data_IF_888928458922
#
_entry.id   IF_888928458922
#
_cell.length_a   1.000
_cell.length_b   1.000
_cell.length_c   1.000
_cell.angle_alpha   90.00
_cell.angle_beta   90.00
_cell.angle_gamma   90.00
#
_symmetry.space_group_name_H-M   'P 1'
#
loop_
_entity.id
_entity.type
_entity.pdbx_description
1 polymer ?
#
# COMPACT_ATOMS: atom_id res chain seq x y z
N UNK A 1 -27.65 -2.61 8.66
CA UNK A 1 -25.73 -2.87 7.82
C UNK A 1 -26.60 -2.35 6.14
N UNK A 2 -25.87 -1.44 5.60
CA UNK A 2 -25.99 -1.93 4.54
C UNK A 2 -25.92 -2.51 2.87
N UNK A 3 -26.32 -2.85 2.66
CA UNK A 3 -27.04 -4.05 0.65
C UNK A 3 -25.12 -4.13 0.42
N UNK A 4 -24.47 -2.81 0.34
CA UNK A 4 -23.59 -2.63 -0.05
C UNK A 4 -22.33 -3.23 0.49
N UNK A 5 -21.95 -3.12 2.05
CA UNK A 5 -21.17 -3.73 2.99
C UNK A 5 -21.09 -4.99 2.69
N UNK A 6 -22.27 -5.84 2.53
CA UNK A 6 -22.18 -7.11 2.47
C UNK A 6 -22.11 -7.84 0.77
N UNK A 7 -22.45 -7.06 -0.16
CA UNK A 7 -22.03 -7.19 -1.58
C UNK A 7 -20.09 -7.19 -1.31
N UNK A 8 -19.48 -6.24 -1.06
CA UNK A 8 -18.15 -5.59 -0.63
C UNK A 8 -17.82 -7.07 -0.29
N UNK A 9 -18.30 -7.54 1.03
CA UNK A 9 -17.57 -8.73 2.12
C UNK A 9 -17.44 -9.82 1.31
N UNK A 10 -18.75 -9.93 0.60
CA UNK A 10 -19.27 -10.97 -0.36
C UNK A 10 -17.88 -11.45 -1.46
N UNK A 11 -17.47 -9.98 -1.85
CA UNK A 11 -16.72 -10.22 -3.70
C UNK A 11 -14.61 -10.24 -2.74
N UNK A 12 -14.91 -9.75 -1.48
CA UNK A 12 -13.49 -9.68 -1.28
C UNK A 12 -13.17 -11.74 -0.64
N UNK A 13 -14.33 -12.07 -0.08
CA UNK A 13 -14.27 -13.52 0.85
C UNK A 13 -14.31 -14.37 -0.99
N UNK A 14 -14.34 -13.87 -1.89
CA UNK A 14 -14.70 -14.49 -2.83
C UNK A 14 -13.36 -14.86 -3.48
N UNK A 15 -12.50 -13.61 -3.64
CA UNK A 15 -11.09 -13.18 -4.39
C UNK A 15 -10.22 -14.19 -3.49
N UNK A 16 -10.39 -14.58 -2.49
CA UNK A 16 -9.26 -14.93 -1.63
C UNK A 16 -9.10 -16.36 -1.38
N UNK A 17 -11.05 -16.66 -1.13
CA UNK A 17 -11.48 -18.39 -1.94
C UNK A 17 -11.17 -19.28 -2.72
N UNK A 18 -10.75 -18.02 -4.01
CA UNK A 18 -10.60 -18.47 -5.35
C UNK A 18 -8.96 -18.94 -5.51
N UNK A 19 -7.96 -18.36 -4.36
CA UNK A 19 -6.85 -18.93 -4.31
C UNK A 19 -6.27 -20.03 -3.40
N UNK A 20 -7.92 -20.16 -2.76
CA UNK A 20 -7.51 -22.05 -1.32
C UNK A 20 -7.97 -22.79 -2.34
N UNK A 21 -8.62 -22.42 -3.31
CA UNK A 21 -9.41 -23.94 -3.83
C UNK A 21 -8.90 -24.52 -5.27
N UNK A 22 -8.39 -23.77 -5.86
CA UNK A 22 -7.30 -23.97 -6.86
C UNK A 22 -5.87 -24.18 -6.65
N UNK A 23 -5.13 -24.64 -7.35
CA UNK A 23 -3.99 -24.61 -6.84
C UNK A 23 -3.39 -23.87 -8.18
N UNK A 24 -4.10 -22.36 -8.32
CA UNK A 24 -3.66 -21.69 -9.25
C UNK A 24 -2.27 -21.45 -9.38
N UNK A 25 -1.13 -21.48 -10.09
CA UNK A 25 0.32 -21.43 -10.06
C UNK A 25 -0.01 -19.69 -10.45
N UNK A 26 0.42 -18.77 -10.01
CA UNK A 26 0.55 -17.08 -10.08
C UNK A 26 0.79 -17.16 -11.16
N UNK A 27 1.49 -17.83 -12.35
CA UNK A 27 1.89 -17.94 -13.74
C UNK A 27 0.34 -17.81 -14.46
N UNK A 28 -0.71 -18.03 -14.06
CA UNK A 28 -2.42 -18.45 -14.94
C UNK A 28 -2.94 -16.69 -14.60
N UNK A 29 -2.14 -16.23 -13.67
CA UNK A 29 -2.63 -14.54 -13.07
C UNK A 29 -1.76 -13.66 -14.05
N UNK A 30 -0.88 -13.97 -15.18
CA UNK A 30 -0.02 -12.69 -15.59
C UNK A 30 -0.37 -11.55 -16.38
N UNK A 31 -1.57 -11.27 -16.50
CA UNK A 31 -1.90 -10.30 -16.96
C UNK A 31 -0.96 -8.77 -16.23
N UNK A 32 -0.81 -8.86 -15.11
CA UNK A 32 0.14 -7.88 -14.69
C UNK A 32 1.25 -8.07 -14.87
N UNK A 33 1.95 -9.12 -14.87
CA UNK A 33 3.24 -9.09 -15.74
C UNK A 33 4.07 -9.54 -14.52
N UNK A 34 3.63 -10.02 -13.63
CA UNK A 34 4.80 -9.95 -12.03
C UNK A 34 4.26 -11.27 -11.53
N UNK A 35 5.35 -11.69 -10.57
CA UNK A 35 5.44 -12.66 -9.85
C UNK A 35 5.93 -12.88 -8.25
N UNK A 36 6.34 -11.12 -8.55
CA UNK A 36 7.35 -10.87 -7.05
C UNK A 36 6.39 -9.60 -6.72
N UNK A 37 6.33 -9.86 -5.23
CA UNK A 37 5.89 -8.50 -4.74
C UNK A 37 6.89 -8.27 -3.39
N UNK A 38 7.21 -6.75 -3.69
CA UNK A 38 8.38 -6.31 -2.32
C UNK A 38 7.15 -5.74 -1.74
N UNK A 39 7.15 -6.19 -0.38
CA UNK A 39 6.21 -5.34 0.56
C UNK A 39 7.49 -4.81 1.50
N UNK A 40 7.17 -3.10 1.15
CA UNK A 40 8.12 -2.45 2.04
C UNK A 40 7.27 -1.75 3.45
N UNK A 41 7.69 -2.09 4.61
CA UNK A 41 6.87 -1.38 5.59
C UNK A 41 7.84 -0.15 5.99
N UNK A 42 7.40 0.80 5.81
CA UNK A 42 7.58 2.01 6.07
C UNK A 42 8.48 2.45 7.48
N UNK A 43 9.39 3.67 7.34
CA UNK A 43 10.32 3.74 8.81
C UNK A 43 10.73 2.84 9.14
N UNK A 44 11.18 2.81 11.04
CA UNK A 44 11.99 1.40 11.54
C UNK A 44 13.33 1.89 11.99
N UNK A 45 13.19 1.42 13.24
CA UNK A 45 14.55 1.47 14.12
C UNK A 45 14.14 3.11 14.75
N UNK A 46 15.24 3.83 14.32
CA UNK A 46 15.46 5.32 14.74
C UNK A 46 14.43 6.15 14.26
N UNK A 47 13.35 6.15 12.98
CA UNK A 47 12.59 6.50 12.36
C UNK A 47 11.60 6.18 12.94
N UNK A 48 10.61 6.83 13.56
CA UNK A 48 9.31 6.91 13.89
C UNK A 48 8.14 6.92 13.01
N UNK A 49 8.53 7.39 11.79
CA UNK A 49 7.66 8.35 10.67
C UNK A 49 6.59 8.99 11.37
N UNK A 50 5.27 8.85 11.29
CA UNK A 50 4.65 9.88 12.12
C UNK A 50 4.04 9.17 13.29
N UNK A 51 3.17 10.40 14.05
CA UNK A 51 2.75 9.92 15.30
C UNK A 51 1.42 10.22 15.50
N UNK A 52 0.53 9.76 16.23
CA UNK A 52 -1.21 10.09 16.54
C UNK A 52 -1.08 11.48 17.30
N UNK A 53 0.24 12.16 17.04
CA UNK A 53 0.49 13.54 18.51
C UNK A 53 0.29 12.89 20.18
N UNK A 54 0.87 13.99 20.93
CA UNK A 54 1.55 14.16 22.12
C UNK A 54 -0.36 14.16 22.75
N UNK A 55 -0.73 13.02 23.41
CA UNK A 55 -1.81 13.14 24.15
C UNK A 55 -3.13 12.36 23.63
N UNK A 56 -2.88 11.60 22.73
CA UNK A 56 -3.65 10.83 22.05
C UNK A 56 -4.06 9.67 22.60
N UNK A 57 -4.85 8.59 22.80
CA UNK A 57 -5.13 7.83 23.40
C UNK A 57 -5.96 6.83 22.28
N UNK A 58 -5.52 5.77 21.69
CA UNK A 58 -4.14 5.09 21.87
C UNK A 58 -2.83 6.04 21.51
N UNK A 59 -1.82 6.06 21.79
CA UNK A 59 -0.79 6.60 21.18
C UNK A 59 -0.19 5.45 20.64
N UNK A 60 -0.14 6.62 18.97
CA UNK A 60 1.06 5.02 17.86
C UNK A 60 1.39 6.24 16.98
N UNK A 61 3.08 5.13 16.68
CA UNK A 61 3.83 5.46 15.68
C UNK A 61 3.98 5.12 14.40
N UNK A 62 4.16 5.16 13.52
CA UNK A 62 3.69 4.70 11.77
C UNK A 62 4.22 3.59 11.80
N UNK A 63 5.57 3.50 12.26
CA UNK A 63 6.59 2.39 12.04
C UNK A 63 6.08 1.20 12.83
N UNK A 64 5.14 1.40 13.60
CA UNK A 64 4.86 -0.42 14.34
C UNK A 64 3.79 -0.68 13.38
N UNK A 65 2.81 0.55 13.12
CA UNK A 65 1.56 0.12 12.01
C UNK A 65 1.63 -0.54 10.65
N UNK A 66 2.92 0.08 10.57
CA UNK A 66 3.31 -0.58 8.55
C UNK A 66 3.85 -1.52 8.76
N UNK A 67 4.95 -2.06 10.12
CA UNK A 67 5.27 -3.44 10.07
C UNK A 67 4.24 -4.55 10.30
N UNK A 68 3.30 -4.11 11.47
CA UNK A 68 2.46 -5.17 11.46
C UNK A 68 1.48 -5.30 10.20
N UNK A 69 0.87 -4.40 9.54
CA UNK A 69 0.07 -4.64 8.24
C UNK A 69 1.11 -4.94 7.20
N UNK A 70 1.81 -4.64 7.09
CA UNK A 70 2.88 -5.21 6.11
C UNK A 70 3.14 -6.56 5.69
N UNK A 71 3.23 -7.53 7.22
CA UNK A 71 3.48 -8.90 7.49
C UNK A 71 1.94 -9.30 7.37
N UNK A 72 0.43 -8.45 7.65
CA UNK A 72 -0.66 -9.35 7.08
C UNK A 72 -0.51 -9.41 5.59
N UNK A 73 0.00 -8.77 4.63
CA UNK A 73 -0.07 -8.38 3.31
C UNK A 73 0.38 -9.70 2.80
N UNK A 74 1.66 -9.80 3.74
CA UNK A 74 3.12 -10.96 3.13
C UNK A 74 1.92 -12.11 3.52
N UNK A 75 1.14 -12.37 4.50
CA UNK A 75 0.98 -13.61 4.36
C UNK A 75 -0.56 -13.75 3.75
N UNK A 76 -1.22 -12.77 3.05
CA UNK A 76 -2.58 -12.69 2.54
C UNK A 76 -1.81 -13.50 1.24
N UNK A 77 -0.67 -12.58 0.35
CA UNK A 77 -0.33 -12.52 -0.87
C UNK A 77 0.25 -13.88 -1.02
N UNK A 78 0.97 -14.70 -0.19
CA UNK A 78 1.75 -15.76 0.11
C UNK A 78 0.44 -17.11 -0.01
N UNK A 79 0.03 -16.69 0.64
CA UNK A 79 -1.36 -18.13 -0.02
C UNK A 79 -1.82 -18.29 -1.00
N UNK A 80 -2.32 -16.77 -2.15
CA UNK A 80 -2.19 -16.61 -3.52
C UNK A 80 -0.93 -16.85 -4.30
N UNK A 81 0.36 -17.70 -3.25
CA UNK A 81 1.22 -18.57 -4.33
C UNK A 81 2.62 -17.13 -4.85
N UNK A 82 2.18 -16.05 -4.26
CA UNK A 82 3.44 -15.13 -4.68
C UNK A 82 4.69 -15.44 -3.84
N UNK A 83 5.65 -14.68 -4.49
CA UNK A 83 6.86 -14.70 -4.10
C UNK A 83 6.92 -13.14 -3.17
N UNK A 84 6.77 -13.19 -1.90
CA UNK A 84 7.02 -11.79 -1.08
C UNK A 84 8.42 -11.39 -0.55
N UNK A 85 8.96 -10.91 -0.80
CA UNK A 85 10.24 -9.91 -0.18
C UNK A 85 9.88 -8.53 0.57
N UNK A 86 10.09 -9.08 1.96
CA UNK A 86 10.07 -8.26 2.98
C UNK A 86 11.24 -7.09 2.76
N UNK A 87 10.81 -5.67 2.70
CA UNK A 87 12.22 -4.87 3.24
C UNK A 87 12.77 -4.70 4.59
N UNK A 88 11.74 -5.22 5.12
CA UNK A 88 12.03 -5.46 6.86
C UNK A 88 11.13 -6.21 7.52
N UNK A 89 11.80 -7.06 8.40
CA UNK A 89 10.96 -7.92 9.32
C UNK A 89 10.98 -8.00 10.67
N UNK A 90 11.56 -6.90 11.20
CA UNK A 90 11.72 -6.14 12.28
C UNK A 90 11.42 -4.61 12.86
N UNK A 91 11.87 -4.81 13.88
CA UNK A 91 12.21 -2.85 14.23
C UNK A 91 13.51 -2.07 14.06
N UNK A 92 13.74 -2.19 12.65
CA UNK A 92 15.04 -1.87 12.26
C UNK A 92 14.55 -0.62 10.89
N UNK A 93 15.91 0.67 10.97
CA UNK A 93 16.33 1.50 10.17
C UNK A 93 16.19 0.78 8.41
N UNK A 94 16.12 1.15 7.52
CA UNK A 94 16.56 0.82 6.21
C UNK A 94 16.35 2.19 5.31
N UNK A 95 17.64 2.43 4.71
CA UNK A 95 17.96 3.88 4.02
C UNK A 95 16.99 3.90 2.85
N UNK A 96 16.47 4.96 2.34
CA UNK A 96 15.36 5.10 0.94
C UNK A 96 16.59 4.49 0.08
N UNK A 97 17.57 4.41 0.02
CA UNK A 97 18.18 4.01 -1.37
C UNK A 97 18.46 2.54 -1.23
N UNK A 98 18.72 2.25 -0.18
CA UNK A 98 18.96 0.93 0.19
C UNK A 98 17.38 -0.08 -0.18
N UNK A 99 16.12 0.61 0.03
CA UNK A 99 15.07 0.37 0.09
C UNK A 99 15.00 0.43 -1.95
N UNK A 100 15.14 1.38 -2.53
CA UNK A 100 15.33 1.12 -4.20
C UNK A 100 16.29 0.17 -4.76
N UNK A 101 17.22 0.11 -4.03
CA UNK A 101 18.24 -0.93 -4.56
C UNK A 101 18.13 -2.02 -4.27
N UNK A 102 17.10 -2.61 -3.05
CA UNK A 102 17.02 -3.89 -2.39
C UNK A 102 15.42 -4.00 -3.58
N UNK A 103 14.59 -3.21 -3.99
CA UNK A 103 13.59 -3.60 -4.69
C UNK A 103 13.77 -3.85 -6.41
N UNK A 104 14.88 -3.28 -6.59
CA UNK A 104 15.65 -3.22 -7.90
C UNK A 104 16.20 -4.77 -8.59
N UNK A 105 16.93 -5.49 -7.44
CA UNK A 105 16.96 -6.16 -7.25
C UNK A 105 16.15 -8.02 -7.61
N UNK A 106 14.88 -7.56 -7.66
CA UNK A 106 13.95 -8.56 -7.98
C UNK A 106 13.83 -8.55 -9.49
N UNK A 107 13.99 -7.44 -10.06
CA UNK A 107 14.35 -7.32 -11.24
C UNK A 107 12.63 -7.13 -11.84
N UNK A 108 12.22 -7.07 -13.26
CA UNK A 108 10.97 -6.63 -14.22
C UNK A 108 9.69 -7.37 -13.75
N UNK A 109 9.79 -8.69 -13.18
CA UNK A 109 8.74 -9.53 -12.44
C UNK A 109 8.58 -9.24 -11.20
N UNK A 110 9.13 -8.00 -11.06
CA UNK A 110 8.24 -7.56 -9.69
C UNK A 110 7.78 -6.37 -9.42
N UNK A 111 6.72 -6.15 -8.64
CA UNK A 111 6.34 -4.84 -8.19
C UNK A 111 6.44 -4.39 -6.65
N UNK A 112 7.17 -2.92 -6.49
CA UNK A 112 7.12 -2.78 -4.91
C UNK A 112 5.54 -2.05 -4.04
N UNK A 113 5.47 -2.38 -2.83
CA UNK A 113 4.11 -1.93 -2.31
C UNK A 113 4.75 -1.15 -1.06
N UNK A 114 4.79 0.18 -0.89
CA UNK A 114 5.28 0.78 0.26
C UNK A 114 3.72 1.30 1.24
N UNK A 115 4.13 0.54 2.09
CA UNK A 115 3.34 0.84 3.69
C UNK A 115 3.30 1.88 4.69
N UNK A 116 2.45 2.73 4.35
CA UNK A 116 2.40 3.92 5.16
C UNK A 116 0.99 4.53 6.03
N UNK A 117 1.53 5.26 7.09
CA UNK A 117 0.34 6.18 7.74
C UNK A 117 0.44 7.73 7.88
N UNK A 118 -0.62 8.06 7.17
CA UNK A 118 -0.46 9.59 7.27
C UNK A 118 -0.08 10.18 8.53
N UNK A 119 0.30 11.58 8.75
CA UNK A 119 0.12 12.28 9.67
C UNK A 119 0.48 13.80 9.04
N UNK A 120 -0.30 14.62 9.49
CA UNK A 120 -0.07 16.40 9.30
C UNK A 120 -1.14 17.25 10.49
N UNK A 121 -0.75 18.86 10.29
CA UNK A 121 -1.05 19.55 11.61
C UNK A 121 -2.53 19.32 11.67
N UNK A 122 -3.33 19.14 10.36
CA UNK A 122 -4.63 19.48 10.67
C UNK A 122 -5.34 17.75 10.69
N UNK A 123 -5.76 17.84 11.94
CA UNK A 123 -6.48 16.50 12.80
C UNK A 123 -7.65 16.33 11.73
N UNK A 124 -8.41 17.10 10.77
CA UNK A 124 -9.77 16.64 10.10
C UNK A 124 -9.31 16.00 9.36
N UNK A 125 -7.79 16.16 8.69
CA UNK A 125 -7.60 15.06 7.04
C UNK A 125 -7.67 13.79 7.57
N UNK A 126 -8.15 13.22 6.57
CA UNK A 126 -9.06 11.82 6.67
C UNK A 126 -8.89 11.16 5.29
N UNK A 127 -9.03 10.02 5.41
CA UNK A 127 -8.94 8.67 4.36
C UNK A 127 -7.91 8.28 3.93
N UNK A 128 -8.01 7.25 3.13
CA UNK A 128 -6.74 6.13 2.24
C UNK A 128 -6.07 6.92 1.19
N UNK A 129 -5.03 7.20 0.78
CA UNK A 129 -4.22 7.70 -0.48
C UNK A 129 -3.04 6.59 -0.84
N UNK A 130 -3.56 6.28 -2.29
CA UNK A 130 -2.57 5.85 -2.77
C UNK A 130 -1.41 6.66 -4.09
N UNK A 131 -0.37 6.54 -3.66
CA UNK A 131 0.60 7.36 -4.53
C UNK A 131 1.57 6.50 -5.05
N UNK A 132 1.46 7.61 -6.85
CA UNK A 132 2.67 6.36 -7.78
C UNK A 132 3.03 8.07 -8.58
N UNK A 133 3.85 7.70 -9.05
CA UNK A 133 4.96 8.38 -10.05
C UNK A 133 5.12 7.91 -11.26
N UNK A 134 5.19 6.67 -11.67
CA UNK A 134 5.39 5.56 -13.20
C UNK A 134 4.22 5.57 -13.56
N UNK A 135 4.15 5.82 -14.90
CA UNK A 135 2.63 5.84 -15.48
C UNK A 135 2.46 4.41 -15.71
N UNK A 136 3.24 3.24 -16.05
CA UNK A 136 2.97 1.96 -15.55
C UNK A 136 2.61 1.68 -14.00
N UNK A 137 2.15 2.49 -13.29
CA UNK A 137 1.98 2.21 -11.38
C UNK A 137 0.85 2.61 -11.99
N UNK A 138 0.35 3.04 -12.53
CA UNK A 138 -1.13 4.09 -12.03
C UNK A 138 -2.33 2.68 -12.13
N UNK A 139 -2.36 1.99 -12.71
CA UNK A 139 -3.60 0.41 -12.72
C UNK A 139 -3.05 0.07 -10.90
N UNK A 140 -2.10 -0.45 -10.69
CA UNK A 140 -1.59 -0.65 -9.63
C UNK A 140 -2.27 -0.31 -8.28
N UNK A 141 -1.70 1.16 -8.54
CA UNK A 141 -2.12 2.37 -7.46
C UNK A 141 -3.86 2.36 -7.31
N UNK A 142 -4.63 2.29 -8.61
CA UNK A 142 -5.80 2.91 -8.88
C UNK A 142 -6.95 1.53 -7.70
N UNK A 143 -6.02 0.67 -8.17
CA UNK A 143 -6.64 -0.84 -7.90
C UNK A 143 -6.69 -1.23 -6.19
N UNK A 144 -5.50 -0.66 -5.71
CA UNK A 144 -5.27 -0.93 -4.13
C UNK A 144 -6.32 -0.02 -3.27
N UNK A 145 -6.08 1.33 -4.52
CA UNK A 145 -6.99 2.85 -3.52
C UNK A 145 -8.63 2.03 -3.64
N UNK A 146 -8.68 1.67 -4.40
CA UNK A 146 -10.47 1.28 -4.81
C UNK A 146 -10.58 -0.41 -3.66
N UNK A 147 -9.92 -0.95 -3.56
CA UNK A 147 -9.92 -2.26 -2.83
C UNK A 147 -9.93 -1.80 -1.05
N UNK A 148 -9.42 -1.06 -0.89
CA UNK A 148 -8.37 -0.55 0.77
C UNK A 148 -9.65 0.29 1.11
N UNK A 149 -10.33 1.69 0.59
CA UNK A 149 -10.96 2.23 0.55
C UNK A 149 -12.58 1.16 0.77
N UNK A 150 -13.09 0.07 0.07
CA UNK A 150 -13.51 -1.03 -0.21
C UNK A 150 -13.69 -1.78 0.79
N UNK A 151 -12.76 -2.16 1.59
CA UNK A 151 -12.29 -3.00 2.88
C UNK A 151 -12.41 -2.26 4.08
N UNK A 152 -12.30 -0.82 4.13
CA UNK A 152 -12.34 -0.09 5.31
C UNK A 152 -13.25 0.57 5.91
N UNK A 153 -13.80 0.99 4.40
CA UNK A 153 -15.03 2.11 4.51
C UNK A 153 -14.47 3.25 4.66
N UNK A 154 -13.20 3.44 4.64
CA UNK A 154 -12.37 4.95 4.96
C UNK A 154 -12.92 5.95 3.69
N UNK A 155 -12.65 7.17 3.96
CA UNK A 155 -12.41 8.06 3.16
C UNK A 155 -11.83 8.19 1.96
N UNK A 156 -11.99 7.93 0.92
CA UNK A 156 -11.36 7.61 -0.74
C UNK A 156 -10.43 9.21 -0.72
N UNK A 157 -9.11 8.76 0.24
CA UNK A 157 -8.16 10.47 -0.64
C UNK A 157 -8.15 10.50 -2.04
N UNK A 158 -7.89 9.37 -2.37
CA UNK A 158 -7.46 9.36 -4.36
C UNK A 158 -5.83 8.82 -4.63
N UNK A 159 -5.94 8.53 -5.62
CA UNK A 159 -5.15 7.86 -6.65
C UNK A 159 -4.13 9.34 -6.76
N UNK A 160 -2.98 9.64 -6.13
CA UNK A 160 -2.45 10.87 -6.65
C UNK A 160 -0.94 10.53 -7.14
N UNK A 161 -0.93 11.38 -8.44
CA UNK A 161 0.78 11.29 -9.10
C UNK A 161 1.78 12.05 -8.11
N UNK A 162 2.41 11.18 -7.23
CA UNK A 162 3.60 12.63 -6.64
C UNK A 162 4.93 11.74 -6.52
N UNK A 163 5.87 12.88 -6.34
CA UNK A 163 7.17 12.55 -6.62
C UNK A 163 7.88 12.14 -5.40
N UNK A 164 7.76 10.94 -5.00
CA UNK A 164 8.43 10.32 -3.96
C UNK A 164 9.53 9.61 -3.98
N UNK A 165 10.66 9.37 -3.29
CA UNK A 165 11.65 8.73 -3.41
C UNK A 165 11.45 7.13 -3.88
N UNK A 166 10.35 6.51 -3.26
CA UNK A 166 10.20 5.11 -3.56
C UNK A 166 8.75 5.15 -4.45
N UNK A 167 8.22 6.09 -5.12
CA UNK A 167 7.48 6.03 -5.89
C UNK A 167 8.16 6.73 -7.90
N UNK A 168 9.22 6.98 -7.44
CA UNK A 168 9.66 7.08 -8.75
C UNK A 168 10.73 6.72 -9.23
N UNK A 169 12.45 6.34 -7.71
CA UNK A 169 13.47 6.00 -8.27
C UNK A 169 13.39 4.57 -8.49
N UNK A 170 12.42 3.50 -8.13
CA UNK A 170 12.45 2.05 -8.59
C UNK A 170 12.23 2.03 -9.99
N UNK A 171 13.15 0.91 -10.14
CA UNK A 171 13.45 0.76 -12.04
C UNK A 171 11.90 -0.99 -12.56
N UNK A 172 11.24 -0.85 -11.25
CA UNK A 172 10.00 -1.65 -10.89
C UNK A 172 9.10 -0.86 -10.49
N UNK A 173 7.56 -1.27 -11.61
CA UNK A 173 6.46 -0.61 -10.87
C UNK A 173 6.32 -0.59 -9.11
N UNK A 174 5.87 0.74 -9.24
CA UNK A 174 6.27 1.12 -7.43
C UNK A 174 4.85 1.83 -6.61
N UNK A 175 4.18 1.81 -5.92
CA UNK A 175 3.06 2.27 -5.32
C UNK A 175 3.65 2.36 -3.56
N UNK A 176 2.51 3.68 -2.94
CA UNK A 176 2.86 3.90 -1.53
C UNK A 176 1.66 4.26 -1.34
N UNK A 177 1.02 3.52 -0.30
CA UNK A 177 -0.41 3.47 0.48
C UNK A 177 -0.02 4.22 1.85
N UNK A 178 -0.81 5.51 1.61
CA UNK A 178 -1.57 6.02 3.17
C UNK A 178 -2.59 5.51 3.59
N UNK A 179 -1.99 4.46 4.70
CA UNK A 179 -4.21 3.75 4.72
C UNK A 179 -4.79 4.59 5.42
N UNK A 180 -4.55 5.42 6.53
CA UNK A 180 -5.14 6.40 6.95
C UNK A 180 -4.18 7.35 7.67
N UNK A 181 -4.64 8.55 8.31
CA UNK A 181 -4.27 9.78 8.76
C UNK A 181 -4.38 9.69 10.41
N UNK A 182 -2.79 9.00 10.93
CA UNK A 182 -3.16 9.22 12.32
C UNK A 182 -3.15 10.07 13.39
N UNK A 183 -3.04 11.60 12.81
CA UNK A 183 -3.57 12.60 13.71
C UNK A 183 -5.02 12.97 13.62
N UNK A 184 -5.79 12.12 13.01
CA UNK A 184 -7.01 12.13 13.03
C UNK A 184 -7.79 11.29 14.12
N UNK A 185 -8.43 11.75 15.28
CA UNK A 185 -8.75 11.53 16.16
C UNK A 185 -9.78 9.55 16.10
N UNK A 186 -10.18 10.10 14.86
CA UNK A 186 -11.07 8.45 14.46
C UNK A 186 -10.36 7.75 14.03
N UNK A 187 -9.55 7.78 12.77
CA UNK A 187 -8.66 6.89 12.32
C UNK A 187 -7.84 6.45 13.43
N UNK A 188 -6.92 7.08 13.98
CA UNK A 188 -6.07 6.58 15.23
C UNK A 188 -6.38 5.56 15.91
N UNK A 189 -7.72 5.69 16.51
CA UNK A 189 -8.90 4.49 17.35
C UNK A 189 -9.03 3.36 16.49
N UNK A 190 -8.99 3.66 14.97
CA UNK A 190 -9.97 2.53 14.17
C UNK A 190 -8.04 1.33 13.76
N UNK A 191 -7.52 2.05 13.51
CA UNK A 191 -6.19 1.39 13.06
C UNK A 191 -5.33 1.38 14.36
N UNK A 192 -5.06 1.53 15.62
CA UNK A 192 -5.28 0.83 16.63
C UNK A 192 -5.95 -0.58 17.01
N UNK A 193 -7.37 -0.98 16.19
CA UNK A 193 -7.52 -2.42 16.37
C UNK A 193 -7.12 -3.22 15.40
N UNK A 194 -6.34 -4.32 15.61
CA UNK A 194 -5.74 -5.07 14.41
C UNK A 194 -6.81 -5.79 13.88
N UNK A 195 -8.45 -5.71 13.70
CA UNK A 195 -8.76 -6.07 12.87
C UNK A 195 -9.78 -5.20 11.85
N UNK A 196 -9.01 -4.12 12.45
CA UNK A 196 -9.16 -3.05 11.07
C UNK A 196 -8.01 -2.79 10.44
N UNK A 197 -6.69 -3.21 11.04
CA UNK A 197 -5.28 -3.51 10.11
C UNK A 197 -5.44 -5.12 9.25
N UNK A 198 -6.29 -5.88 9.65
CA UNK A 198 -6.13 -7.04 8.75
C UNK A 198 -7.34 -6.22 7.60
N UNK A 199 -8.64 -5.20 7.47
CA UNK A 199 -8.97 -4.68 6.63
C UNK A 199 -8.26 -4.25 5.43
N UNK A 200 -6.95 -3.31 5.85
CA UNK A 200 -6.44 -2.71 5.26
C UNK A 200 -5.47 -4.19 4.55
N UNK A 201 -4.89 -4.86 5.17
CA UNK A 201 -4.16 -5.61 4.71
C UNK A 201 -4.70 -6.29 3.52
N UNK A 202 -6.10 -6.48 3.91
CA UNK A 202 -7.02 -7.54 2.66
C UNK A 202 -7.48 -6.58 1.09
N UNK A 203 -7.43 -5.16 1.55
CA UNK A 203 -7.80 -3.96 0.53
C UNK A 203 -6.44 -4.08 -0.24
N UNK A 204 -5.29 -3.72 0.25
CA UNK A 204 -4.02 -3.95 -0.52
C UNK A 204 -3.87 -5.19 -1.14
N UNK A 205 -4.30 -6.20 -0.30
CA UNK A 205 -4.18 -7.46 -1.15
C UNK A 205 -4.89 -8.06 -2.13
N UNK A 206 -6.32 -7.26 -1.97
CA UNK A 206 -6.91 -7.95 -3.26
C UNK A 206 -6.84 -6.86 -4.37
N UNK A 207 -6.55 -5.15 -3.98
CA UNK A 207 -5.83 -4.72 -4.96
C UNK A 207 -4.72 -5.30 -6.15
N UNK A 208 -3.93 -5.80 -5.54
CA UNK A 208 -2.46 -6.55 -6.49
C UNK A 208 -2.89 -7.29 -7.26
N UNK A 209 -4.43 -8.64 -6.47
CA UNK A 209 -3.91 -9.70 -7.17
C UNK A 209 -5.54 -9.61 -8.19
N UNK A 210 -6.10 -8.19 -8.25
CA UNK A 210 -6.40 -7.74 -9.53
C UNK A 210 -5.81 -7.37 -10.34
N UNK A 211 -5.01 -6.43 -9.81
CA UNK A 211 -4.20 -5.93 -10.82
C UNK A 211 -3.06 -7.36 -11.43
N UNK A 212 -2.64 -8.08 -10.68
CA UNK A 212 -1.75 -9.46 -11.26
C UNK A 212 -2.86 -10.00 -12.54
N UNK A 213 -4.64 -10.14 -12.20
CA UNK A 213 -5.31 -11.04 -13.04
C UNK A 213 -6.07 -10.03 -14.04
N UNK A 214 -5.74 -8.93 -13.78
CA UNK A 214 -6.52 -7.70 -15.00
C UNK A 214 -5.30 -6.99 -15.67
N UNK A 215 -3.88 -6.21 -15.16
CA UNK A 215 -3.52 -5.82 -15.91
C UNK A 215 -4.08 -4.28 -15.67
N UNK A 216 -4.14 -3.17 -16.48
CA UNK A 216 -4.47 -1.77 -16.79
C UNK A 216 -6.01 -2.19 -17.68
N UNK A 217 -6.88 -3.37 -17.50
CA UNK A 217 -7.97 -3.28 -18.13
C UNK A 217 -8.81 -2.53 -17.46
N UNK A 218 -9.59 -1.70 -18.14
CA UNK A 218 -10.56 -0.65 -17.50
C UNK A 218 -9.86 0.37 -16.56
N UNK A 219 -8.67 0.56 -16.30
CA UNK A 219 -8.21 1.57 -15.74
C UNK A 219 -8.26 2.86 -16.51
N UNK A 220 -8.50 4.22 -15.92
CA UNK A 220 -8.34 5.58 -16.84
C UNK A 220 -7.75 5.63 -17.13
N UNK A 221 -7.26 6.50 -18.23
CA UNK A 221 -5.93 7.13 -18.62
C UNK A 221 -5.35 7.79 -17.20
N UNK A 222 -3.60 7.72 -17.53
CA UNK A 222 -2.71 8.46 -16.18
C UNK A 222 -3.60 9.83 -16.44
N UNK A 223 -3.30 10.33 -14.87
CA UNK A 223 -4.01 11.87 -14.87
C UNK A 223 -2.45 12.56 -15.25
N UNK A 224 -2.89 14.30 -15.95
CA UNK A 224 -2.10 14.72 -16.27
C UNK A 224 -1.15 15.31 -14.48
N UNK A 225 0.60 16.14 -15.22
CA UNK A 225 0.90 15.93 -14.32
C UNK A 225 0.55 17.65 -13.94
N UNK A 226 -0.23 18.16 -13.06
CA UNK A 226 -0.27 19.32 -12.67
C UNK A 226 1.08 20.03 -11.75
N UNK A 227 1.74 20.56 -11.92
CA UNK A 227 2.79 21.30 -11.30
C UNK A 227 2.36 22.56 -10.35
N UNK A 228 2.96 22.48 -8.94
CA UNK A 228 4.48 21.61 -8.52
C UNK A 228 3.71 20.51 -8.05
N UNK A 229 4.07 19.37 -8.48
CA UNK A 229 3.26 17.93 -8.02
C UNK A 229 3.57 17.44 -6.42
N UNK A 230 5.10 18.07 -5.58
CA UNK A 230 5.35 18.01 -4.07
C UNK A 230 7.04 19.30 -4.48
N UNK A 231 6.83 19.42 -3.78
CA UNK A 231 7.84 19.71 -2.98
C UNK A 231 9.05 19.52 -2.27
N UNK A 232 8.83 18.31 -2.06
CA UNK A 232 9.86 17.13 -1.75
C UNK A 232 11.00 17.15 -2.51
N UNK A 233 12.11 17.22 -2.22
CA UNK A 233 13.46 16.51 -3.19
C UNK A 233 13.58 15.68 -3.09
N UNK A 234 13.82 15.08 -3.39
CA UNK A 234 15.01 13.17 -3.49
C UNK A 234 15.87 13.68 -3.08
N UNK A 235 16.54 12.50 -2.12
CA UNK A 235 17.54 12.88 -1.44
C UNK A 235 19.38 12.68 -2.69
N UNK A 236 18.71 12.16 -3.79
CA UNK A 236 19.19 12.92 -5.37
C UNK A 236 19.57 13.96 -5.73
N UNK A 237 18.70 14.95 -5.01
CA UNK A 237 18.60 16.29 -5.13
C UNK A 237 19.46 17.47 -4.57
N UNK A 238 19.73 16.69 -3.25
CA UNK A 238 21.10 17.37 -2.19
C UNK A 238 22.35 17.59 -3.68
N UNK A 239 23.11 18.95 -3.74
CA UNK A 239 24.08 19.21 -4.30
C UNK A 239 25.26 18.50 -3.68
#
# INVERSE_FOLDING_TARGET
>A
MSLKRICTAVALATLFASCTQVGTKVGNLSKGGFTTIVVDAGHGGKDNGGTSGRGSIPFQREKDLTLDTAKRVRELLRRCGFRVVMMREGDYFVELDERVTRANKEGSHAILVSIHYNATSNSLKNGAETYFWRADSHGLATRIESHLVSATGEHNGGVIRRRLRLTRNPDIRCVLCECAYLTNPRENVRVADPNNRERIAEGIAAGILEEARLGDDGIPPVPEIWAPLSSARDARDKP
#
